data_IF_244778972343
#
_entry.id   IF_244778972343
#
_cell.length_a   1.000
_cell.length_b   1.000
_cell.length_c   1.000
_cell.angle_alpha   90.00
_cell.angle_beta   90.00
_cell.angle_gamma   90.00
#
_symmetry.space_group_name_H-M   'P 1'
#
loop_
_entity.id
_entity.type
_entity.pdbx_description
1 polymer ?
#
# COMPACT_ATOMS: atom_id res chain seq x y z
N UNK A 1 10.87 2.15 -22.95
CA UNK A 1 10.61 0.31 -22.62
C UNK A 1 9.32 0.61 -22.11
N UNK A 2 8.93 -0.84 -22.40
CA UNK A 2 7.29 -1.61 -21.66
C UNK A 2 6.92 -0.60 -20.26
N UNK A 3 5.99 -0.13 -20.65
CA UNK A 3 5.56 0.48 -19.72
C UNK A 3 4.91 -1.01 -18.43
N UNK A 4 4.34 -0.70 -17.00
CA UNK A 4 4.11 -1.34 -15.96
C UNK A 4 2.09 -1.40 -16.09
N UNK A 5 1.87 -2.18 -16.41
CA UNK A 5 0.36 -2.93 -16.65
C UNK A 5 -0.42 -2.77 -15.15
N UNK A 6 -0.40 -1.65 -14.86
CA UNK A 6 -1.00 -2.11 -13.15
C UNK A 6 -2.29 -2.50 -12.94
N UNK A 7 -3.30 -1.85 -14.62
CA UNK A 7 -4.77 -2.48 -14.57
C UNK A 7 -4.30 -4.27 -14.70
N UNK A 8 -3.74 -4.69 -15.52
CA UNK A 8 -3.99 -5.84 -15.54
C UNK A 8 -3.24 -7.00 -14.41
N UNK A 9 -2.47 -6.10 -13.79
CA UNK A 9 -2.28 -7.10 -12.10
C UNK A 9 -3.22 -7.00 -11.30
N UNK A 10 -4.33 -6.12 -11.71
CA UNK A 10 -4.78 -6.10 -10.72
C UNK A 10 -6.10 -7.12 -10.93
N UNK A 11 -6.44 -6.85 -12.53
CA UNK A 11 -7.86 -8.20 -12.85
C UNK A 11 -6.91 -9.30 -12.86
N UNK A 12 -5.83 -9.85 -13.10
CA UNK A 12 -5.17 -11.29 -12.91
C UNK A 12 -5.25 -11.64 -11.54
N UNK A 13 -5.11 -10.86 -10.41
CA UNK A 13 -4.30 -11.11 -9.01
C UNK A 13 -5.47 -10.33 -7.68
N UNK A 14 -5.89 -9.61 -8.57
CA UNK A 14 -6.61 -8.76 -7.08
C UNK A 14 -8.25 -9.24 -6.80
N UNK A 15 -8.03 -10.30 -6.53
CA UNK A 15 -9.55 -11.30 -5.80
C UNK A 15 -8.62 -12.19 -4.61
N UNK A 16 -7.95 -11.94 -4.90
CA UNK A 16 -6.92 -12.38 -3.67
C UNK A 16 -7.10 -11.95 -2.54
N UNK A 17 -7.37 -12.91 -1.26
CA UNK A 17 -7.48 -12.40 0.13
C UNK A 17 -6.14 -12.52 1.41
N UNK A 18 -5.66 -11.67 1.37
CA UNK A 18 -4.39 -12.30 2.51
C UNK A 18 -4.89 -12.31 4.12
N UNK A 19 -5.51 -12.50 4.05
CA UNK A 19 -6.10 -13.01 5.39
C UNK A 19 -7.06 -11.86 6.08
N UNK A 20 -7.27 -11.21 5.20
CA UNK A 20 -8.23 -9.96 5.22
C UNK A 20 -9.70 -10.30 5.09
N UNK A 21 -10.94 -9.40 4.89
CA UNK A 21 -12.40 -9.46 5.02
C UNK A 21 -12.70 -9.17 3.24
N UNK A 22 -11.42 -8.13 2.74
CA UNK A 22 -11.36 -7.90 1.79
C UNK A 22 -10.54 -8.48 0.62
N UNK A 23 -11.00 -8.73 -0.67
CA UNK A 23 -10.19 -8.79 -1.58
C UNK A 23 -8.74 -7.13 -1.76
N UNK A 24 -7.28 -7.96 -2.02
CA UNK A 24 -6.40 -7.21 -2.71
C UNK A 24 -6.72 -5.64 -3.62
N UNK A 25 -7.94 -6.37 -4.50
CA UNK A 25 -7.93 -5.07 -5.17
C UNK A 25 -8.91 -4.29 -4.36
N UNK A 26 -10.05 -4.37 -3.56
CA UNK A 26 -10.94 -3.70 -3.03
C UNK A 26 -10.49 -3.07 -2.35
N UNK A 27 -9.47 -3.91 -1.33
CA UNK A 27 -8.51 -2.88 -0.34
C UNK A 27 -7.78 -1.66 -0.54
N UNK A 28 -6.99 -1.73 -1.81
CA UNK A 28 -6.54 -1.10 -3.04
C UNK A 28 -6.89 0.13 -3.38
N UNK A 29 -8.53 0.09 -3.57
CA UNK A 29 -9.25 0.66 -3.96
C UNK A 29 -9.72 1.64 -2.90
N UNK A 30 -10.18 1.00 -1.65
CA UNK A 30 -10.41 1.70 -0.08
C UNK A 30 -9.47 2.85 0.35
N UNK A 31 -8.22 1.81 0.10
CA UNK A 31 -7.23 3.17 0.36
C UNK A 31 -6.58 4.44 -0.10
N UNK A 32 -7.08 4.14 -1.69
CA UNK A 32 -6.97 5.00 -2.66
C UNK A 32 -7.89 6.32 -2.42
N UNK A 33 -9.43 5.35 -1.99
CA UNK A 33 -10.41 6.29 -2.09
C UNK A 33 -10.59 7.32 -0.81
N UNK A 34 -10.12 6.56 1.05
CA UNK A 34 -9.54 7.23 1.60
C UNK A 34 -8.44 8.16 1.29
N UNK A 35 -6.95 8.18 0.94
CA UNK A 35 -6.43 9.18 0.13
C UNK A 35 -7.10 10.46 -0.50
N UNK A 36 -7.71 10.03 -1.25
CA UNK A 36 -8.61 11.19 -1.99
C UNK A 36 -9.25 11.68 -1.50
N UNK A 37 -9.99 11.52 -0.85
CA UNK A 37 -10.73 12.25 0.63
C UNK A 37 -10.46 13.33 1.17
N UNK A 38 -8.84 12.44 1.90
CA UNK A 38 -8.09 13.07 2.79
C UNK A 38 -7.08 14.32 2.43
N UNK A 39 -6.22 13.85 1.45
CA UNK A 39 -5.69 14.50 0.47
C UNK A 39 -5.89 15.39 -0.76
N UNK A 40 -7.40 15.58 -0.86
CA UNK A 40 -7.80 16.62 -1.86
C UNK A 40 -6.68 16.35 -3.59
N UNK A 41 -5.72 17.15 -3.62
CA UNK A 41 -5.47 16.61 -5.04
C UNK A 41 -4.34 16.45 -5.02
N UNK A 42 -3.70 15.76 -4.18
CA UNK A 42 -2.50 15.12 -4.00
C UNK A 42 -2.39 14.06 -4.90
N UNK A 43 -2.04 13.63 -5.82
CA UNK A 43 -1.79 12.78 -6.89
C UNK A 43 -1.05 11.28 -6.61
N UNK A 44 0.27 11.79 -6.17
CA UNK A 44 1.62 11.17 -5.66
C UNK A 44 0.90 10.58 -4.26
N UNK A 45 0.28 11.15 -3.27
CA UNK A 45 0.06 10.13 -1.98
C UNK A 45 -1.64 8.95 -2.43
N UNK A 46 -2.69 9.46 -3.37
CA UNK A 46 -3.27 9.08 -3.98
C UNK A 46 -3.04 7.94 -4.37
N UNK A 47 -1.70 7.80 -5.57
CA UNK A 47 -0.92 6.82 -6.07
C UNK A 47 -0.43 5.97 -5.34
N UNK A 48 0.37 6.55 -4.15
CA UNK A 48 1.21 5.68 -2.91
C UNK A 48 -0.32 4.80 -2.82
N UNK A 49 -1.14 5.23 -2.21
CA UNK A 49 -1.92 4.48 -1.17
C UNK A 49 -2.48 3.66 -2.15
N UNK A 50 -2.91 3.74 -3.24
CA UNK A 50 -3.12 2.50 -4.34
C UNK A 50 -2.42 1.18 -4.08
N UNK A 51 -0.74 1.60 -4.64
CA UNK A 51 0.07 0.47 -4.88
C UNK A 51 0.37 0.75 -3.88
N UNK A 52 0.73 0.72 -2.53
CA UNK A 52 1.54 0.65 -1.46
C UNK A 52 1.65 -1.37 -1.65
N UNK A 53 0.36 -2.28 -1.61
CA UNK A 53 0.26 -3.10 -1.44
C UNK A 53 0.62 -4.20 -2.96
N UNK A 54 0.97 -3.27 -4.16
CA UNK A 54 1.67 -3.81 -5.65
C UNK A 54 1.90 -5.27 -5.88
N UNK A 55 3.20 -5.19 -4.66
CA UNK A 55 3.93 -6.27 -4.92
C UNK A 55 3.75 -7.91 -4.37
N UNK A 56 2.12 -7.81 -3.95
CA UNK A 56 1.31 -8.93 -3.63
C UNK A 56 0.70 -9.45 -5.25
N UNK A 57 0.67 -8.38 -6.12
CA UNK A 57 0.24 -8.79 -7.43
C UNK A 57 0.87 -9.20 -8.70
N UNK A 58 2.04 -8.39 -8.23
CA UNK A 58 3.22 -8.79 -9.35
C UNK A 58 3.94 -10.13 -8.91
N UNK A 59 4.26 -10.82 -7.79
CA UNK A 59 5.47 -11.58 -7.86
C UNK A 59 4.70 -13.29 -6.88
N UNK A 60 4.46 -14.11 -7.34
CA UNK A 60 4.14 -15.21 -6.63
C UNK A 60 5.11 -15.94 -5.77
N UNK A 61 5.12 -15.06 -4.56
CA UNK A 61 6.34 -15.69 -3.68
C UNK A 61 5.74 -16.67 -2.57
N UNK A 62 6.54 -17.57 -1.75
CA UNK A 62 5.91 -18.03 -0.35
C UNK A 62 5.34 -16.99 0.66
N UNK A 63 4.22 -17.03 1.24
CA UNK A 63 2.84 -16.23 2.08
C UNK A 63 4.44 -15.44 2.95
N UNK A 64 5.06 -15.69 3.67
CA UNK A 64 6.51 -15.24 4.69
C UNK A 64 6.98 -14.58 4.35
N UNK A 65 7.89 -15.01 2.82
CA UNK A 65 8.82 -13.81 1.82
C UNK A 65 8.10 -12.84 1.38
N UNK A 66 6.98 -12.97 0.91
CA UNK A 66 5.81 -11.84 0.43
C UNK A 66 5.91 -10.99 1.27
N UNK A 67 5.59 -11.30 2.86
CA UNK A 67 4.97 -10.11 3.95
C UNK A 67 6.27 -9.12 4.33
N UNK A 68 7.40 -10.16 4.14
CA UNK A 68 8.40 -9.59 4.73
C UNK A 68 9.29 -8.64 4.33
N UNK A 69 8.86 -8.51 2.64
CA UNK A 69 9.88 -7.72 1.82
C UNK A 69 8.53 -6.99 0.57
N UNK A 70 7.38 -7.09 0.97
CA UNK A 70 6.57 -6.49 0.17
C UNK A 70 6.72 -4.78 -0.25
N UNK A 71 6.66 -4.03 0.72
CA UNK A 71 7.03 -2.43 0.68
C UNK A 71 8.37 -2.24 -0.07
N UNK A 72 9.61 -2.64 0.23
CA UNK A 72 10.32 -2.86 -0.50
C UNK A 72 10.39 -3.10 -2.18
N UNK A 73 9.78 -4.50 -2.42
CA UNK A 73 9.83 -5.07 -3.72
C UNK A 73 8.28 -4.01 -4.65
N UNK A 74 7.55 -3.52 -3.28
CA UNK A 74 6.44 -2.80 -4.27
C UNK A 74 7.07 -1.23 -4.74
N UNK A 75 7.83 -0.62 -4.26
CA UNK A 75 8.67 0.39 -4.26
C UNK A 75 10.07 0.24 -5.76
N UNK A 76 10.53 -0.71 -5.77
CA UNK A 76 11.39 -1.24 -6.79
C UNK A 76 10.52 -1.18 -7.87
N UNK A 77 9.47 -1.98 -7.63
CA UNK A 77 8.79 -2.05 -9.31
C UNK A 77 8.30 -1.11 -9.75
N UNK A 78 7.83 0.27 -8.91
CA UNK A 78 7.28 1.43 -9.95
C UNK A 78 8.67 2.58 -9.42
N UNK A 79 9.39 2.79 -8.93
CA UNK A 79 10.26 3.58 -8.95
C UNK A 79 10.74 4.05 -10.38
N UNK A 80 10.81 3.20 -11.66
CA UNK A 80 11.14 3.13 -12.48
C UNK A 80 10.08 4.60 -13.17
N UNK A 81 8.73 4.82 -12.85
CA UNK A 81 7.92 5.35 -13.33
C UNK A 81 7.17 6.31 -12.61
N UNK A 82 7.44 6.47 -11.33
CA UNK A 82 6.95 7.63 -10.19
C UNK A 82 7.88 8.38 -9.59
N UNK A 83 7.27 9.07 -9.15
CA UNK A 83 8.43 10.29 -8.34
C UNK A 83 9.18 9.76 -7.26
N UNK A 84 10.44 9.94 -6.77
CA UNK A 84 10.70 9.50 -5.43
C UNK A 84 9.85 9.17 -4.13
N UNK A 85 9.37 10.48 -4.44
CA UNK A 85 8.29 10.72 -3.18
C UNK A 85 7.34 9.06 -3.03
N UNK A 86 6.76 8.66 -4.08
CA UNK A 86 5.80 7.44 -4.10
C UNK A 86 6.56 6.52 -3.61
N UNK A 87 7.26 6.39 -4.57
CA UNK A 87 8.38 4.85 -4.43
C UNK A 87 9.03 4.88 -2.78
N UNK A 88 9.31 5.66 -2.05
CA UNK A 88 9.66 5.94 -0.39
C UNK A 88 8.52 6.34 -0.02
N UNK A 89 7.18 6.30 -0.08
CA UNK A 89 5.87 6.39 1.10
C UNK A 89 6.04 4.79 1.14
N UNK A 90 5.96 4.20 -0.52
CA UNK A 90 5.45 2.71 -0.73
C UNK A 90 6.30 1.70 -0.10
N UNK A 91 7.94 1.67 0.14
CA UNK A 91 8.51 1.04 0.52
C UNK A 91 8.48 1.43 2.51
N UNK A 92 8.11 2.35 2.79
CA UNK A 92 7.91 2.64 3.96
C UNK A 92 6.72 2.76 5.01
N UNK A 93 5.51 2.36 4.28
CA UNK A 93 4.42 1.79 4.57
C UNK A 93 4.53 0.77 6.19
N UNK A 94 5.31 -0.15 5.39
CA UNK A 94 5.60 -1.14 6.58
C UNK A 94 6.23 -0.77 8.09
N UNK A 95 7.60 0.11 7.83
CA UNK A 95 8.09 0.70 8.60
C UNK A 95 7.52 1.31 9.32
N UNK A 96 6.22 2.41 9.31
CA UNK A 96 5.27 3.49 9.29
C UNK A 96 4.44 2.31 10.47
N UNK A 97 4.10 1.21 9.81
CA UNK A 97 2.87 0.47 11.27
C UNK A 97 4.07 -0.01 11.93
N UNK A 98 5.32 -0.77 11.97
CA UNK A 98 6.31 -0.77 12.92
C UNK A 98 6.60 0.45 14.37
N UNK A 99 6.39 1.23 13.40
CA UNK A 99 6.78 2.68 14.36
C UNK A 99 5.72 2.90 15.12
N UNK A 100 4.15 3.20 14.67
CA UNK A 100 2.82 3.14 15.20
C UNK A 100 3.09 2.06 16.56
N UNK A 101 3.22 0.52 16.15
CA UNK A 101 3.54 -0.17 17.36
C UNK A 101 4.41 0.24 18.78
N UNK A 102 5.46 0.73 17.89
CA UNK A 102 6.52 0.79 18.90
C UNK A 102 6.07 1.90 19.75
N UNK A 103 5.74 3.55 19.27
CA UNK A 103 5.34 4.55 19.88
C UNK A 103 3.82 4.34 20.74
N UNK A 104 2.60 3.68 20.12
CA UNK A 104 1.18 3.82 20.68
C UNK A 104 0.70 2.23 20.97
N UNK A 105 0.97 2.04 22.07
CA UNK A 105 0.02 0.68 22.63
C UNK A 105 -1.03 0.71 22.69
N UNK A 106 -1.84 1.72 22.08
CA UNK A 106 -3.00 1.62 21.77
C UNK A 106 -3.52 1.60 20.30
N UNK A 107 -2.79 1.65 19.41
CA UNK A 107 -2.60 1.08 17.99
C UNK A 107 -2.26 -0.65 17.55
N UNK A 108 -1.48 -1.22 18.22
CA UNK A 108 -0.96 -2.19 18.54
C UNK A 108 -2.16 -2.86 18.93
N UNK A 109 -2.77 -2.56 19.91
CA UNK A 109 -4.12 -3.75 20.65
C UNK A 109 -5.34 -3.55 19.43
N UNK A 110 -5.91 -2.67 18.34
CA UNK A 110 -6.08 -2.66 17.30
C UNK A 110 -5.67 -3.33 16.06
N UNK A 111 -4.74 -3.69 15.41
CA UNK A 111 -4.29 -4.24 14.73
C UNK A 111 -5.40 -5.68 14.47
N UNK A 112 -5.72 -5.93 12.71
CA UNK A 112 -6.29 -7.01 13.13
C UNK A 112 -5.12 -8.31 13.01
N UNK A 113 -5.96 -9.49 13.26
CA UNK A 113 -4.78 -10.57 13.35
C UNK A 113 -4.18 -10.65 12.16
N UNK A 114 -4.62 -10.47 11.05
CA UNK A 114 -3.75 -10.53 9.94
C UNK A 114 -2.33 -9.90 9.71
N UNK A 115 -2.46 -8.36 10.21
CA UNK A 115 -1.78 -7.56 10.87
C UNK A 115 -0.42 -7.40 11.97
N UNK A 116 -1.50 -8.40 12.86
CA UNK A 116 -0.61 -9.34 14.14
C UNK A 116 0.96 -10.26 13.71
N UNK A 117 -0.45 -11.16 12.71
CA UNK A 117 0.63 -11.88 12.12
C UNK A 117 1.55 -11.61 11.27
N UNK A 118 1.20 -10.29 10.41
CA UNK A 118 2.79 -9.85 9.50
C UNK A 118 3.58 -8.73 10.44
N UNK A 119 3.12 -8.40 11.46
CA UNK A 119 3.82 -7.78 12.23
C UNK A 119 4.77 -8.03 13.05
N UNK A 120 4.80 -9.45 12.92
CA UNK A 120 5.64 -10.60 13.58
C UNK A 120 6.88 -10.91 12.54
N UNK A 121 6.06 -11.61 11.68
CA UNK A 121 7.16 -11.46 10.24
C UNK A 121 8.06 -10.47 9.77
N UNK A 122 7.36 -9.10 9.82
CA UNK A 122 8.39 -8.18 9.48
C UNK A 122 9.37 -7.41 10.40
N UNK A 123 9.41 -8.24 11.76
CA UNK A 123 10.20 -7.99 12.72
C UNK A 123 9.89 -7.37 13.87
N UNK A 124 8.70 -7.56 14.49
CA UNK A 124 8.07 -6.68 15.34
C UNK A 124 8.16 -5.20 15.24
N UNK A 125 7.40 -4.61 16.19
CA UNK A 125 8.25 -2.65 16.41
C UNK A 125 9.44 -2.18 16.23
N UNK A 126 9.38 -1.07 15.65
CA UNK A 126 10.78 -0.24 15.97
C UNK A 126 11.63 -0.38 16.98
N UNK A 127 12.67 -0.57 16.68
CA UNK A 127 14.02 0.08 18.11
C UNK A 127 13.58 1.82 17.79
N UNK A 128 13.56 2.03 18.88
CA UNK A 128 13.81 3.52 19.20
C UNK A 128 14.99 4.34 18.38
N UNK A 129 15.33 4.29 18.04
CA UNK A 129 16.69 4.44 17.05
C UNK A 129 16.18 4.64 15.90
N UNK A 130 15.88 3.62 15.12
CA UNK A 130 15.13 3.41 13.82
C UNK A 130 14.08 4.46 13.87
N UNK A 131 13.21 4.22 14.56
CA UNK A 131 11.98 4.90 15.22
C UNK A 131 11.90 6.65 14.95
N UNK A 132 13.31 7.18 15.66
CA UNK A 132 13.24 8.58 15.54
C UNK A 132 14.15 8.72 14.46
N UNK A 133 14.96 8.13 13.68
CA UNK A 133 15.35 8.41 12.44
C UNK A 133 14.23 8.56 11.33
N UNK A 134 13.60 7.14 11.00
CA UNK A 134 12.31 7.54 10.23
C UNK A 134 10.91 8.83 10.22
N UNK A 135 11.45 9.03 11.39
CA UNK A 135 10.20 10.47 11.84
C UNK A 135 10.87 11.68 11.92
N UNK A 136 12.47 11.47 11.51
CA UNK A 136 12.97 12.82 11.01
C UNK A 136 12.87 13.06 9.26
N UNK A 137 12.55 11.78 9.14
CA UNK A 137 12.38 11.88 7.47
C UNK A 137 10.74 13.17 6.91
N UNK A 138 10.90 13.70 5.99
CA UNK A 138 10.28 14.65 5.21
C UNK A 138 8.90 14.08 4.65
N UNK A 139 9.01 12.78 4.12
CA UNK A 139 7.99 12.51 3.96
C UNK A 139 6.90 11.29 4.74
N UNK A 140 7.61 11.09 5.86
CA UNK A 140 7.43 10.46 7.31
C UNK A 140 5.59 10.29 7.33
N UNK A 141 5.11 11.59 7.60
CA UNK A 141 4.32 11.86 7.64
C UNK A 141 2.76 11.56 6.50
N UNK A 142 3.56 11.14 5.35
CA UNK A 142 2.44 10.46 4.03
C UNK A 142 2.63 9.09 4.37
N UNK A 143 3.95 8.29 4.72
CA UNK A 143 3.76 6.82 5.31
C UNK A 143 3.18 6.78 6.25
N UNK A 144 2.79 7.07 7.18
CA UNK A 144 1.80 6.87 8.05
C UNK A 144 0.12 7.53 7.96
N UNK A 145 -0.26 8.08 7.16
CA UNK A 145 -1.07 8.95 6.45
C UNK A 145 -1.42 7.32 5.92
N UNK A 146 -0.89 7.21 5.12
CA UNK A 146 -0.65 5.23 3.76
C UNK A 146 -1.41 4.36 4.87
N UNK A 147 -0.44 4.27 5.98
CA UNK A 147 -0.74 3.03 6.94
C UNK A 147 -1.73 3.21 7.80
N UNK A 148 -2.11 4.21 7.54
CA UNK A 148 -3.61 4.01 8.78
C UNK A 148 -4.51 4.18 7.86
N UNK A 149 -4.55 4.27 6.61
CA UNK A 149 -5.64 4.18 5.44
C UNK A 149 -5.41 2.52 5.18
N UNK A 150 -4.04 1.69 5.07
CA UNK A 150 -3.97 0.51 4.61
C UNK A 150 -5.06 -0.24 6.07
N UNK A 151 -4.97 0.35 7.33
CA UNK A 151 -5.97 -0.01 8.94
C UNK A 151 -7.41 -0.01 8.38
N UNK A 152 -7.24 1.05 7.70
CA UNK A 152 -8.77 1.28 7.95
C UNK A 152 -9.77 0.64 6.42
N UNK A 153 -8.97 0.24 5.57
CA UNK A 153 -9.66 -0.25 4.16
C UNK A 153 -9.71 -1.91 4.10
N UNK A 154 -10.30 -1.99 5.13
CA UNK A 154 -10.79 -3.33 5.60
C UNK A 154 -12.25 -4.11 5.55
N UNK A 155 -13.21 -2.80 5.21
CA UNK A 155 -14.53 -2.72 5.20
C UNK A 155 -15.15 -3.41 4.00
N UNK A 156 -15.59 -4.58 4.04
CA UNK A 156 -16.09 -5.41 2.72
C UNK A 156 -17.78 -4.64 2.57
N UNK A 157 -17.97 -4.00 3.25
CA UNK A 157 -19.28 -2.92 2.87
C UNK A 157 -19.01 -1.66 1.93
N UNK A 158 -17.66 -1.61 2.14
CA UNK A 158 -17.08 0.09 1.54
C UNK A 158 -17.07 0.12 0.42
N UNK A 159 -18.73 1.24 -0.07
CA UNK A 159 -18.22 1.74 -1.65
C UNK A 159 -17.16 2.48 -2.09
N UNK A 160 -16.55 2.18 -3.04
CA UNK A 160 -15.06 2.78 -3.49
C UNK A 160 -15.57 2.96 -5.06
N UNK A 161 -14.71 3.98 -5.37
CA UNK A 161 -14.71 4.00 -7.00
C UNK A 161 -13.80 3.10 -7.83
N UNK A 162 -14.90 2.19 -9.16
CA UNK A 162 -14.50 1.32 -9.77
C UNK A 162 -12.75 1.26 -10.07
N UNK A 163 -11.83 0.35 -10.25
CA UNK A 163 -10.89 0.21 -11.14
C UNK A 163 -9.86 1.74 -12.20
N UNK A 164 -11.50 1.64 -12.74
CA UNK A 164 -11.09 2.25 -14.33
C UNK A 164 -11.49 3.20 -13.71
N UNK A 165 -11.99 4.25 -12.47
CA UNK A 165 -11.99 5.43 -12.33
C UNK A 165 -10.27 6.16 -11.50
N UNK A 166 -9.56 5.48 -11.48
CA UNK A 166 -7.87 5.77 -11.51
C UNK A 166 -7.44 5.09 -13.15
N UNK A 167 -7.58 4.74 -13.60
CA UNK A 167 -6.61 4.88 -14.80
C UNK A 167 -6.12 6.15 -15.40
N UNK A 168 -7.27 7.09 -15.08
CA UNK A 168 -6.28 8.54 -15.64
C UNK A 168 -4.84 8.51 -14.90
N UNK A 169 -4.94 8.31 -13.83
CA UNK A 169 -3.83 8.86 -12.47
C UNK A 169 -2.96 7.62 -12.68
N UNK A 170 -3.14 6.29 -13.38
CA UNK A 170 -2.17 5.68 -13.52
C UNK A 170 -1.60 5.63 -14.90
N UNK A 171 -2.16 5.74 -15.63
CA UNK A 171 -1.59 6.23 -17.15
C UNK A 171 -0.75 7.85 -17.41
N UNK A 172 -0.95 8.38 -16.39
CA UNK A 172 0.20 9.55 -16.31
C UNK A 172 1.57 8.81 -16.01
N UNK A 173 1.56 8.23 -14.92
CA UNK A 173 2.84 7.50 -14.32
C UNK A 173 2.88 6.34 -15.50
N UNK A 174 2.79 5.78 -15.69
CA UNK A 174 2.70 4.52 -16.22
C UNK A 174 2.67 3.93 -17.46
N UNK A 175 1.99 4.99 -18.30
CA UNK A 175 1.71 4.91 -19.74
C UNK A 175 0.42 4.52 -19.89
N UNK A 176 0.02 3.68 -20.99
CA UNK A 176 -1.16 3.03 -21.29
C UNK A 176 -1.47 1.65 -20.76
N UNK A 177 -2.99 1.70 -19.96
CA UNK A 177 -3.60 0.75 -19.04
C UNK A 177 -4.37 0.10 -19.60
N UNK A 178 -4.24 -1.78 -19.60
CA UNK A 178 -5.44 -2.44 -20.72
C UNK A 178 -6.82 -3.07 -19.64
N UNK A 179 -7.70 -2.54 -19.42
CA UNK A 179 -8.98 -2.72 -18.24
C UNK A 179 -9.48 -3.78 -19.19
N UNK A 180 -9.85 -5.25 -18.91
CA UNK A 180 -10.86 -5.89 -19.54
C UNK A 180 -12.28 -5.39 -19.62
N UNK A 181 -12.65 -5.09 -20.62
CA UNK A 181 -14.13 -4.93 -21.03
C UNK A 181 -15.23 -5.96 -20.64
N UNK A 182 -15.78 -5.45 -19.28
CA UNK A 182 -17.17 -6.49 -18.98
C UNK A 182 -17.97 -6.84 -19.96
#
# INVERSE_FOLDING_TARGET
>A
MAGLDVTALFEARGDGHYGEAVTQRDHALQCAALASRAGGDDDELVLAALLHDLAHLAVPEGRETAERHHGHRGAALVAPFVPARVAWIIEHHVAAKRYLCAVDPVYLRRLSPASVHSLAVQGGPLHREDAMALAAHPWFADALNVRRWDDEAKDPQAKTPPLSAWVPLLERYFGPQTLRRA
#
